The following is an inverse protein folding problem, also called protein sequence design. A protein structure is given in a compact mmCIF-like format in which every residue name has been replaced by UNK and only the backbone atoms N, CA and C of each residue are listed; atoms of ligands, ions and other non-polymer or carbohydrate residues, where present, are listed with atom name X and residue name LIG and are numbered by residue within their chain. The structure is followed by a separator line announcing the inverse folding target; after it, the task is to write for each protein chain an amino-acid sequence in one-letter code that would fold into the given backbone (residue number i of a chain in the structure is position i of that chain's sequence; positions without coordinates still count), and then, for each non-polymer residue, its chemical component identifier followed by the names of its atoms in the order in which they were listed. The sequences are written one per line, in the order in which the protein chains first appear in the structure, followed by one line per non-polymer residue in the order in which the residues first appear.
data_IF_272010757744
#
_entry.id   IF_272010757744
#
_cell.length_a   1.000
_cell.length_b   1.000
_cell.length_c   1.000
_cell.angle_alpha   90.00
_cell.angle_beta   90.00
_cell.angle_gamma   90.00
#
_symmetry.space_group_name_H-M   'P 1'
#
loop_
_entity.id
_entity.type
_entity.pdbx_description
1 polymer ?
#
# COMPACT_ATOMS: atom_id res chain seq x y z
N UNK A 1 14.22 6.72 -1.88
CA UNK A 1 12.90 6.70 -1.61
C UNK A 1 12.77 5.35 -1.48
N UNK A 2 12.17 4.30 -0.51
CA UNK A 2 12.31 3.38 -1.23
C UNK A 2 11.16 2.92 -1.92
N UNK A 3 11.05 2.45 -3.02
CA UNK A 3 9.59 2.08 -3.76
C UNK A 3 9.29 1.16 -3.32
N UNK A 4 7.48 0.90 -2.73
CA UNK A 4 6.97 -0.12 -2.48
C UNK A 4 7.31 -1.63 -3.15
N UNK A 5 6.82 -2.59 -3.35
CA UNK A 5 6.64 -3.95 -3.78
C UNK A 5 5.37 -3.97 -4.28
N UNK A 6 4.40 -3.01 -3.99
CA UNK A 6 3.11 -2.57 -4.67
C UNK A 6 3.60 -1.60 -6.06
N UNK A 7 4.09 -0.55 -5.99
CA UNK A 7 4.84 0.41 -7.16
C UNK A 7 5.72 -0.63 -7.79
N UNK A 8 6.40 -1.33 -7.78
CA UNK A 8 7.47 -1.71 -8.69
C UNK A 8 6.76 -3.09 -9.39
N UNK A 9 5.86 -3.42 -8.74
CA UNK A 9 4.87 -4.50 -9.30
C UNK A 9 4.22 -3.87 -10.46
N UNK A 10 3.83 -2.78 -10.65
CA UNK A 10 2.91 -2.11 -11.48
C UNK A 10 3.59 -1.58 -12.41
N UNK A 11 4.77 -0.89 -12.13
CA UNK A 11 5.84 -0.24 -13.19
C UNK A 11 6.21 -1.37 -13.90
N UNK A 12 6.35 -2.90 -13.79
CA UNK A 12 6.84 -3.98 -14.33
C UNK A 12 5.50 -4.61 -14.92
N UNK A 13 4.46 -4.11 -15.02
CA UNK A 13 3.14 -4.93 -14.91
C UNK A 13 3.03 -5.71 -16.51
N UNK A 14 3.34 -4.64 -17.60
CA UNK A 14 3.02 -4.77 -19.11
C UNK A 14 4.25 -5.83 -19.07
N UNK A 15 5.52 -5.97 -18.79
CA UNK A 15 6.27 -7.33 -19.08
C UNK A 15 6.38 -7.99 -18.33
N UNK A 16 5.21 -8.18 -17.88
CA UNK A 16 4.92 -9.80 -17.21
C UNK A 16 4.48 -10.75 -17.99
N UNK A 17 4.91 -12.08 -17.77
CA UNK A 17 4.00 -13.34 -18.59
C UNK A 17 2.68 -13.38 -17.85
N UNK A 18 1.70 -14.32 -18.32
CA UNK A 18 0.54 -15.07 -17.98
C UNK A 18 0.76 -15.55 -16.49
N UNK A 19 1.30 -16.20 -15.91
CA UNK A 19 1.87 -17.08 -15.07
C UNK A 19 2.76 -15.91 -13.91
N UNK A 20 3.26 -15.14 -14.65
CA UNK A 20 3.84 -13.83 -13.07
C UNK A 20 2.66 -12.88 -12.81
N UNK A 21 1.93 -12.34 -14.02
CA UNK A 21 0.77 -11.99 -13.77
C UNK A 21 -0.37 -12.56 -13.03
N UNK A 22 -0.64 -13.53 -12.83
CA UNK A 22 -1.46 -14.56 -11.81
C UNK A 22 -0.89 -14.68 -10.28
N UNK A 23 0.55 -14.89 -10.19
CA UNK A 23 1.01 -14.31 -9.42
C UNK A 23 1.18 -13.55 -8.31
N UNK A 24 0.91 -12.06 -9.05
CA UNK A 24 1.09 -10.78 -9.13
C UNK A 24 -0.62 -10.35 -8.30
N UNK A 25 -1.53 -11.37 -9.19
CA UNK A 25 -2.94 -11.00 -8.24
C UNK A 25 -3.40 -11.54 -6.77
N UNK A 26 -2.75 -12.32 -6.77
CA UNK A 26 -2.63 -13.49 -5.69
C UNK A 26 -1.42 -12.21 -4.30
N UNK A 27 -0.64 -11.93 -4.84
CA UNK A 27 0.40 -11.19 -3.98
C UNK A 27 -0.32 -9.73 -3.48
N UNK A 28 -1.19 -9.17 -4.47
CA UNK A 28 -1.88 -7.77 -4.25
C UNK A 28 -3.41 -8.05 -3.53
N UNK A 29 -3.87 -9.26 -3.93
CA UNK A 29 -5.08 -9.48 -3.05
C UNK A 29 -5.24 -9.58 -1.40
N UNK A 30 -4.68 -9.55 -0.97
CA UNK A 30 -4.33 -9.18 0.63
C UNK A 30 -3.09 -8.74 1.02
N UNK A 31 -2.26 -7.83 0.31
CA UNK A 31 -1.23 -6.81 0.28
C UNK A 31 -0.96 -6.37 1.65
N UNK A 32 -0.04 -6.98 2.31
CA UNK A 32 1.41 -7.69 2.00
C UNK A 32 1.41 -8.90 2.66
N UNK A 33 0.21 -8.89 3.48
CA UNK A 33 0.31 -10.35 4.06
C UNK A 33 0.65 -11.50 3.28
N UNK A 34 -0.63 -11.67 1.90
CA UNK A 34 -0.26 -12.57 0.88
C UNK A 34 1.13 -13.14 0.66
N UNK A 35 2.58 -12.45 0.36
CA UNK A 35 3.93 -12.77 0.28
C UNK A 35 4.43 -13.21 1.76
N UNK A 36 3.90 -13.26 2.83
CA UNK A 36 4.71 -13.77 4.14
C UNK A 36 4.85 -15.17 3.98
N UNK A 37 4.18 -16.10 3.72
CA UNK A 37 4.25 -16.87 3.35
C UNK A 37 5.61 -17.76 2.98
N UNK A 38 5.53 -19.23 3.05
CA UNK A 38 6.81 -19.98 2.42
C UNK A 38 6.90 -19.99 0.74
N UNK A 39 8.08 -19.70 0.19
CA UNK A 39 7.69 -19.63 -1.41
C UNK A 39 7.16 -20.51 -2.05
N UNK A 40 6.89 -22.30 -1.47
CA UNK A 40 6.29 -22.97 -1.68
C UNK A 40 4.64 -22.82 -1.59
N UNK A 41 4.15 -22.21 -0.30
CA UNK A 41 3.01 -22.08 -0.45
C UNK A 41 2.21 -20.79 -1.49
N UNK A 42 3.16 -19.64 -1.68
CA UNK A 42 3.07 -19.05 -2.46
C UNK A 42 2.58 -19.35 -3.89
N UNK A 43 3.50 -20.08 -4.15
CA UNK A 43 4.13 -21.05 -5.88
C UNK A 43 1.98 -21.46 -5.64
N UNK A 44 1.98 -22.43 -4.59
CA UNK A 44 0.49 -22.89 -4.73
C UNK A 44 -0.52 -22.28 -4.85
N UNK A 45 -0.85 -20.97 -3.82
CA UNK A 45 -1.84 -20.12 -4.08
C UNK A 45 -2.37 -19.82 -5.40
N UNK A 46 -0.51 -19.49 -5.70
CA UNK A 46 -0.93 -18.71 -7.62
C UNK A 46 -0.84 -19.84 -8.35
N UNK A 47 -0.79 -21.16 -8.05
CA UNK A 47 -0.96 -22.26 -9.44
C UNK A 47 0.07 -22.24 -10.07
N UNK A 48 1.53 -21.99 -9.77
CA UNK A 48 2.61 -21.37 -10.79
C UNK A 48 3.57 -22.25 -9.54
N UNK A 49 4.94 -22.50 -10.47
CA UNK A 49 5.93 -23.05 -9.82
C UNK A 49 6.93 -22.60 -9.12
N UNK A 50 7.51 -23.06 -7.79
CA UNK A 50 8.14 -21.89 -7.10
C UNK A 50 9.67 -20.97 -8.19
N UNK A 51 10.14 -21.96 -9.18
CA UNK A 51 10.92 -20.85 -9.88
C UNK A 51 10.19 -19.81 -10.66
N UNK A 52 8.76 -19.69 -10.75
CA UNK A 52 8.25 -18.63 -11.67
C UNK A 52 8.36 -17.33 -10.49
N UNK A 53 7.76 -18.24 -9.41
CA UNK A 53 8.11 -16.93 -7.63
C UNK A 53 9.87 -16.48 -7.60
N UNK A 54 10.63 -16.99 -7.81
CA UNK A 54 11.86 -16.42 -7.96
C UNK A 54 12.39 -15.56 -9.08
N UNK A 55 11.60 -16.26 -10.10
CA UNK A 55 11.87 -15.22 -11.11
C UNK A 55 11.16 -13.87 -11.22
N UNK A 56 9.97 -13.71 -10.85
CA UNK A 56 9.24 -12.51 -10.96
C UNK A 56 9.82 -11.62 -9.69
N UNK A 57 10.70 -12.35 -8.61
CA UNK A 57 11.14 -11.39 -7.08
C UNK A 57 12.45 -10.87 -7.83
N UNK A 58 13.02 -11.44 -8.40
CA UNK A 58 14.70 -10.94 -9.22
C UNK A 58 14.03 -9.74 -10.14
N UNK A 59 13.00 -10.33 -10.53
CA UNK A 59 12.74 -9.28 -11.95
C UNK A 59 11.84 -7.94 -11.39
N UNK A 60 11.47 -7.75 -9.97
CA UNK A 60 11.22 -6.90 -9.37
C UNK A 60 11.69 -6.02 -8.52
N UNK A 61 13.58 -6.61 -8.32
CA UNK A 61 14.57 -6.02 -8.48
C UNK A 61 15.15 -6.52 -6.58
N UNK A 62 14.57 -7.51 -6.49
CA UNK A 62 15.52 -8.60 -5.16
C UNK A 62 16.42 -9.03 -5.43
N UNK A 63 17.51 -9.51 -4.72
CA UNK A 63 18.36 -10.82 -4.97
C UNK A 63 17.45 -11.70 -4.68
N UNK A 64 16.28 -11.95 -3.71
CA UNK A 64 15.87 -13.74 -4.17
C UNK A 64 14.79 -13.57 -2.83
N UNK A 65 13.94 -14.27 -2.83
CA UNK A 65 12.48 -14.19 -1.74
C UNK A 65 13.06 -14.10 -0.48
N UNK A 66 13.85 -14.41 0.33
CA UNK A 66 14.13 -13.88 1.32
C UNK A 66 13.77 -12.31 1.82
N UNK A 67 14.91 -11.60 0.53
CA UNK A 67 14.57 -10.37 0.52
C UNK A 67 13.47 -9.56 0.22
N UNK A 68 12.83 -10.14 -0.61
CA UNK A 68 11.30 -9.65 -0.76
C UNK A 68 10.26 -10.08 0.77
N UNK A 69 10.80 -11.28 1.23
CA UNK A 69 9.88 -11.34 2.68
C UNK A 69 10.67 -10.20 3.60
N UNK A 70 11.40 -9.46 3.65
CA UNK A 70 11.81 -9.08 4.56
C UNK A 70 11.57 -7.57 4.06
N UNK A 71 11.12 -7.20 2.96
CA UNK A 71 10.54 -5.90 2.71
C UNK A 71 9.06 -5.93 2.55
N UNK A 72 8.20 -7.09 2.86
CA UNK A 72 7.14 -7.65 2.79
C UNK A 72 7.10 -7.10 4.52
N UNK A 73 7.11 -7.53 5.14
CA UNK A 73 7.15 -7.51 6.65
C UNK A 73 7.74 -6.11 6.85
N UNK A 74 8.58 -5.84 6.25
CA UNK A 74 8.79 -4.16 6.60
C UNK A 74 7.57 -3.29 6.40
N UNK A 75 7.31 -3.27 5.52
CA UNK A 75 5.60 -2.82 5.34
C UNK A 75 4.30 -3.19 5.76
N UNK A 76 4.33 -4.39 6.44
CA UNK A 76 3.86 -4.18 7.32
C UNK A 76 3.41 -3.97 8.30
N UNK A 77 4.98 -3.65 9.10
CA UNK A 77 5.10 -2.92 10.53
C UNK A 77 5.18 -1.88 10.44
N UNK A 78 5.03 -1.20 9.41
CA UNK A 78 5.06 0.41 8.90
C UNK A 78 3.71 0.60 8.98
N UNK A 79 2.68 -0.44 8.14
CA UNK A 79 0.83 -0.16 8.43
C UNK A 79 0.57 -0.51 9.70
N UNK A 80 1.08 -1.38 10.98
CA UNK A 80 0.48 -1.68 11.75
C UNK A 80 0.88 -0.72 12.59
N UNK A 81 1.93 -0.43 12.90
CA UNK A 81 2.57 0.71 13.70
C UNK A 81 1.67 1.75 13.63
N UNK A 82 0.83 1.44 15.12
CA UNK A 82 -0.15 2.53 15.25
C UNK A 82 0.09 3.67 15.65
N UNK A 83 -0.66 4.82 15.71
CA UNK A 83 -0.43 6.10 16.12
C UNK A 83 0.63 6.36 17.29
N UNK A 84 0.50 5.38 18.06
CA UNK A 84 1.14 5.24 19.96
C UNK A 84 2.79 4.92 18.81
N UNK A 85 2.87 4.19 18.25
CA UNK A 85 4.33 3.93 17.82
C UNK A 85 4.87 4.95 17.37
N UNK A 86 4.43 5.92 16.56
CA UNK A 86 4.33 6.93 15.45
C UNK A 86 5.17 8.04 16.61
N UNK A 87 4.16 7.80 17.60
CA UNK A 87 4.34 9.13 18.50
C UNK A 87 5.76 8.61 19.57
N UNK A 88 6.11 7.25 19.40
CA UNK A 88 7.29 7.10 20.88
C UNK A 88 8.90 7.27 19.57
N UNK A 89 8.60 7.22 18.46
CA UNK A 89 9.50 7.75 17.06
C UNK A 89 9.75 9.49 17.26
N UNK A 90 8.58 9.91 17.14
CA UNK A 90 8.46 11.31 16.99
C UNK A 90 9.13 12.06 18.21
N UNK A 91 8.49 11.35 19.58
CA UNK A 91 9.20 12.03 20.91
C UNK A 91 10.43 11.91 20.89
N UNK A 92 11.56 10.76 20.10
CA UNK A 92 12.72 10.45 20.23
C UNK A 92 13.46 12.06 19.34
N UNK A 93 12.66 11.89 18.09
CA UNK A 93 13.18 13.09 17.01
C UNK A 93 13.34 13.98 17.86
N UNK A 94 12.37 14.58 18.63
CA UNK A 94 12.67 16.18 19.10
C UNK A 94 11.92 16.34 20.50
N UNK A 95 13.34 16.23 21.00
CA UNK A 95 12.89 15.94 22.63
C UNK A 95 12.79 17.32 23.36
N UNK A 96 12.87 18.29 22.85
CA UNK A 96 12.22 19.94 23.36
C UNK A 96 11.11 20.91 22.83
N UNK A 97 10.73 20.18 21.98
CA UNK A 97 9.87 20.74 21.19
C UNK A 97 7.87 20.39 22.74
N UNK A 98 7.59 21.62 22.80
CA UNK A 98 5.97 20.99 23.52
C UNK A 98 5.50 20.38 22.63
N UNK A 99 4.49 19.30 23.15
CA UNK A 99 3.17 18.31 22.51
C UNK A 99 2.45 18.69 21.63
N UNK A 100 2.18 20.33 21.60
CA UNK A 100 1.50 20.53 20.71
C UNK A 100 2.27 20.31 19.45
N UNK A 101 3.07 21.25 19.61
CA UNK A 101 3.91 21.33 18.14
C UNK A 101 4.32 19.82 17.43
N UNK A 102 4.45 19.10 18.34
CA UNK A 102 5.15 17.75 17.82
C UNK A 102 3.83 17.05 17.30
N UNK A 103 2.58 17.23 18.13
CA UNK A 103 1.02 16.95 17.67
C UNK A 103 1.05 17.46 16.19
N UNK A 104 0.71 18.61 16.19
CA UNK A 104 1.23 19.19 14.74
C UNK A 104 1.38 18.95 13.58
N UNK A 105 3.35 18.79 13.81
CA UNK A 105 4.12 18.08 12.97
C UNK A 105 3.73 16.93 12.33
N UNK A 106 3.19 15.79 13.55
CA UNK A 106 2.64 14.36 12.72
C UNK A 106 1.32 14.98 12.17
N UNK A 107 0.14 15.67 12.37
CA UNK A 107 -0.63 15.55 11.63
C UNK A 107 -1.02 16.03 10.54
N UNK A 108 0.25 16.76 10.35
CA UNK A 108 0.83 17.61 8.85
C UNK A 108 1.71 16.27 7.90
N UNK A 109 2.13 15.81 8.89
CA UNK A 109 3.26 14.76 8.49
C UNK A 109 2.32 13.46 7.26
N UNK A 110 0.85 13.10 8.40
CA UNK A 110 -0.04 12.19 7.95
C UNK A 110 -0.39 12.74 6.59
N UNK A 111 -1.16 14.23 6.90
CA UNK A 111 -1.65 14.77 5.20
C UNK A 111 -1.17 14.66 4.22
N UNK A 112 -0.01 15.21 4.61
CA UNK A 112 1.18 15.21 3.43
C UNK A 112 1.29 13.43 2.82
N UNK A 113 1.35 12.60 3.87
CA UNK A 113 1.88 11.30 3.36
C UNK A 113 0.35 11.06 2.67
N UNK A 114 -0.99 11.04 2.85
CA UNK A 114 -2.09 10.22 2.72
C UNK A 114 -2.86 11.50 1.26
N UNK A 115 -2.16 12.80 1.02
CA UNK A 115 -2.24 13.56 -0.47
C UNK A 115 -1.18 12.59 -1.68
N UNK A 116 0.14 12.29 -1.62
CA UNK A 116 1.41 11.55 -1.80
C UNK A 116 0.69 10.71 -2.12
N UNK A 117 -0.59 10.18 -1.43
CA UNK A 117 -0.64 8.56 -2.04
C UNK A 117 -1.83 8.40 -2.94
N UNK A 118 -2.67 9.85 -3.25
CA UNK A 118 -3.67 9.83 -4.21
C UNK A 118 -3.19 10.00 -5.35
N UNK A 119 -3.24 8.94 -6.48
CA UNK A 119 -3.15 9.51 -8.03
C UNK A 119 -3.93 10.42 -8.64
N UNK A 120 -3.03 11.70 -8.94
CA UNK A 120 -4.21 12.78 -9.37
C UNK A 120 -5.09 12.74 -10.55
N UNK A 121 -4.37 11.63 -11.67
CA UNK A 121 -5.43 11.27 -12.76
C UNK A 121 -6.78 10.88 -12.55
N UNK A 122 -6.56 9.71 -11.37
CA UNK A 122 -7.68 9.39 -10.82
C UNK A 122 -8.54 10.40 -9.98
N UNK A 123 -8.32 11.31 -9.42
CA UNK A 123 -8.63 12.01 -8.35
C UNK A 123 -9.68 13.29 -9.24
N UNK A 124 -9.07 13.39 -10.52
CA UNK A 124 -9.36 14.30 -11.52
C UNK A 124 -10.85 13.80 -12.38
N UNK A 125 -10.46 12.96 -12.56
CA UNK A 125 -11.50 11.79 -12.94
C UNK A 125 -12.72 11.70 -12.15
N UNK A 126 -12.76 11.08 -11.10
CA UNK A 126 -13.27 11.38 -9.91
C UNK A 126 -13.99 12.81 -9.64
N UNK A 127 -13.06 13.96 -9.99
CA UNK A 127 -13.76 15.03 -9.39
C UNK A 127 -14.80 15.60 -11.34
N UNK A 128 -14.19 15.04 -12.63
CA UNK A 128 -14.93 15.28 -13.50
C UNK A 128 -16.97 14.47 -13.47
N UNK A 129 -16.61 13.59 -12.93
CA UNK A 129 -17.79 12.34 -12.78
C UNK A 129 -18.54 13.06 -11.89
N UNK A 130 -18.29 13.73 -10.74
CA UNK A 130 -19.14 14.48 -9.76
C UNK A 130 -19.60 15.61 -10.52
N UNK A 131 -18.57 16.22 -10.64
CA UNK A 131 -18.90 17.48 -11.49
C UNK A 131 -20.09 17.82 -12.17
N UNK A 132 -20.65 16.44 -13.41
CA UNK A 132 -21.55 16.19 -14.57
C UNK A 132 -23.35 15.90 -13.89
N UNK A 133 -23.29 17.44 -14.08
CA UNK A 133 -24.86 18.01 -13.60
C UNK A 133 -25.72 17.00 -14.53
N UNK A 134 -25.25 16.22 -15.32
CA UNK A 134 -26.64 14.83 -16.60
C UNK A 134 -26.38 13.64 -15.56
N UNK A 135 -25.40 13.88 -13.94
CA UNK A 135 -25.57 12.28 -13.77
C UNK A 135 -26.38 13.04 -11.94
N UNK A 136 -27.00 11.63 -11.85
CA UNK A 136 -27.53 11.57 -10.20
C UNK A 136 -26.44 11.10 -9.78
N UNK A 137 -26.24 11.71 -8.27
CA UNK A 137 -24.81 11.40 -7.51
C UNK A 137 -25.75 11.05 -6.24
N UNK A 138 -25.52 9.25 -5.82
CA UNK A 138 -26.19 8.90 -4.65
C UNK A 138 -25.01 8.64 -3.45
N UNK A 139 -25.23 9.17 -2.18
CA UNK A 139 -24.08 9.22 -1.30
C UNK A 139 -24.96 8.30 -0.31
N UNK A 140 -24.39 6.61 0.15
CA UNK A 140 -24.68 6.17 0.90
C UNK A 140 -24.04 6.08 1.79
N UNK A 141 -24.29 5.95 2.94
CA UNK A 141 -23.36 6.04 4.43
C UNK A 141 -23.89 4.73 5.28
N UNK A 142 -22.70 4.07 5.69
CA UNK A 142 -22.65 2.68 6.69
C UNK A 142 -23.14 3.46 7.92
N UNK A 143 -23.27 2.22 8.61
CA UNK A 143 -23.53 2.61 10.13
C UNK A 143 -22.78 3.38 11.04
N UNK A 144 -21.69 3.52 10.55
CA UNK A 144 -20.81 4.87 11.79
C UNK A 144 -20.90 5.57 10.40
N UNK A 145 -20.77 5.66 9.19
CA UNK A 145 -20.68 7.25 8.26
C UNK A 145 -22.18 8.03 7.91
N UNK A 146 -23.00 7.72 8.73
CA UNK A 146 -24.28 7.80 8.09
C UNK A 146 -24.80 9.25 8.25
N UNK A 147 -24.05 9.70 9.17
CA UNK A 147 -24.10 11.06 9.50
C UNK A 147 -23.71 12.37 8.86
N UNK A 148 -22.50 11.49 8.22
CA UNK A 148 -21.77 12.37 7.35
C UNK A 148 -22.47 12.47 5.71
N UNK A 149 -23.44 11.20 5.50
CA UNK A 149 -24.25 11.13 4.29
C UNK A 149 -25.96 12.21 4.16
N UNK A 150 -26.08 12.42 5.38
CA UNK A 150 -27.40 13.07 5.58
C UNK A 150 -27.21 14.76 5.39
#
# INVERSE_FOLDING_TARGET
MLTSISERLQDRFDSLTRAERQLVAVITENYPVSGLGSITSLAEKAQVSTPTVARLVQKIGFKGFPEFQAQLRSELEATISGPIAKHDTWAEAVPDSHILNQFTEAVMSNIKTSIGQINTETFDQCCALLADHKRAVYVVGGRITRAMAD
#
